data_IF_022191382967
#
_entry.id   IF_022191382967
#
_cell.length_a   1.000
_cell.length_b   1.000
_cell.length_c   1.000
_cell.angle_alpha   90.00
_cell.angle_beta   90.00
_cell.angle_gamma   90.00
#
_symmetry.space_group_name_H-M   'P 1'
#
loop_
_entity.id
_entity.type
_entity.pdbx_description
1 polymer ?
#
# COMPACT_ATOMS: atom_id res chain seq x y z
N UNK A 1 -1.40 -4.03 22.14
CA UNK A 1 -1.41 -2.85 21.41
C UNK A 1 -1.38 -3.06 20.02
N UNK A 2 -2.30 -2.07 19.28
CA UNK A 2 -2.21 -2.94 17.74
C UNK A 2 -0.80 -2.36 17.11
N UNK A 3 -0.38 -2.99 16.12
CA UNK A 3 0.91 -2.74 15.77
C UNK A 3 0.77 -1.46 14.69
N UNK A 4 1.61 -0.60 14.93
CA UNK A 4 2.14 0.79 14.47
C UNK A 4 2.15 0.74 12.60
N UNK A 5 1.56 1.66 11.93
CA UNK A 5 2.06 1.51 10.20
C UNK A 5 3.24 1.22 10.05
N UNK A 6 4.58 2.25 10.90
CA UNK A 6 5.63 2.23 10.84
C UNK A 6 6.38 0.57 10.74
N UNK A 7 5.69 -0.38 11.69
CA UNK A 7 6.22 -1.76 11.95
C UNK A 7 5.60 -2.59 10.89
N UNK A 8 4.22 -2.29 10.78
CA UNK A 8 3.91 -3.03 9.52
C UNK A 8 5.24 -2.85 8.05
N UNK A 9 5.12 -1.83 7.83
CA UNK A 9 6.25 -0.96 6.70
C UNK A 9 7.47 -2.01 6.57
N UNK A 10 8.19 -2.11 8.46
CA UNK A 10 9.34 -2.70 7.81
C UNK A 10 9.03 -3.68 8.43
N UNK A 11 7.88 -4.39 8.59
CA UNK A 11 7.65 -6.02 8.28
C UNK A 11 7.49 -6.40 6.80
N UNK A 12 6.95 -5.64 6.23
CA UNK A 12 6.79 -5.74 4.00
C UNK A 12 8.33 -5.61 3.66
N UNK A 13 9.10 -4.29 4.12
CA UNK A 13 10.59 -4.18 3.86
C UNK A 13 10.90 -5.46 4.03
N UNK A 14 10.85 -5.91 5.13
CA UNK A 14 11.83 -7.31 5.90
C UNK A 14 11.78 -8.77 4.92
N UNK A 15 10.46 -8.76 4.11
CA UNK A 15 10.77 -10.00 3.97
C UNK A 15 10.09 -9.48 2.02
N UNK A 16 10.79 -9.93 1.28
CA UNK A 16 10.23 -9.62 -0.45
C UNK A 16 9.41 -10.22 -1.29
N UNK A 17 8.76 -11.40 -0.93
CA UNK A 17 7.76 -11.80 -0.77
C UNK A 17 6.61 -11.31 -0.32
N UNK A 18 6.60 -10.49 0.96
CA UNK A 18 5.17 -10.00 1.27
C UNK A 18 5.20 -8.58 0.63
N UNK A 19 6.66 -8.10 0.48
CA UNK A 19 6.73 -6.47 -0.58
C UNK A 19 6.37 -6.93 -1.80
N UNK A 20 6.03 -8.24 -2.91
CA UNK A 20 5.79 -8.46 -4.08
C UNK A 20 4.43 -8.62 -3.71
N UNK A 21 4.02 -9.40 -2.87
CA UNK A 21 2.49 -9.56 -2.38
C UNK A 21 1.51 -8.02 -2.28
N UNK A 22 2.51 -7.07 -1.48
CA UNK A 22 1.64 -5.80 -1.04
C UNK A 22 1.73 -5.12 -2.64
N UNK A 23 3.10 -4.83 -3.14
CA UNK A 23 3.23 -4.01 -4.57
C UNK A 23 1.67 -5.14 -5.50
N UNK A 24 1.89 -5.90 -5.91
CA UNK A 24 0.74 -6.34 -6.35
C UNK A 24 -0.37 -6.60 -6.05
N UNK A 25 -1.40 -6.28 -4.84
CA UNK A 25 -2.38 -5.72 -4.07
C UNK A 25 -2.35 -4.75 -4.56
N UNK A 26 -2.24 -3.89 -4.55
CA UNK A 26 -1.87 -2.17 -4.67
C UNK A 26 -2.03 -1.49 -6.11
N UNK A 27 -1.28 -2.31 -6.82
CA UNK A 27 -1.30 -2.20 -8.25
C UNK A 27 -2.94 -2.99 -8.92
N UNK A 28 -3.55 -3.51 -8.50
CA UNK A 28 -4.66 -4.65 -9.14
C UNK A 28 -6.09 -3.57 -8.14
N UNK A 29 -5.92 -3.17 -6.88
CA UNK A 29 -6.17 -1.97 -6.22
C UNK A 29 -6.79 -0.42 -7.33
N UNK A 30 -5.50 -0.26 -7.65
CA UNK A 30 -5.62 0.74 -8.97
C UNK A 30 -6.19 0.96 -10.05
N UNK A 31 -5.94 -0.26 -10.43
CA UNK A 31 -6.32 -1.03 -11.64
C UNK A 31 -8.06 -1.14 -11.60
N UNK A 32 -8.66 -1.92 -10.29
CA UNK A 32 -10.37 -1.77 -10.02
C UNK A 32 -10.41 -0.50 -10.21
N UNK A 33 -9.77 0.80 -9.31
CA UNK A 33 -10.73 2.05 -9.28
C UNK A 33 -10.31 2.76 -10.54
N UNK A 34 -9.54 2.39 -11.51
CA UNK A 34 -9.26 2.99 -12.71
C UNK A 34 -10.51 2.52 -13.65
N UNK A 35 -10.42 1.26 -13.60
CA UNK A 35 -12.03 0.56 -14.47
C UNK A 35 -13.44 0.80 -13.62
N UNK A 36 -13.64 0.68 -12.68
CA UNK A 36 -14.80 0.91 -12.12
C UNK A 36 -15.14 1.83 -12.05
N UNK A 37 -14.83 3.23 -12.09
CA UNK A 37 -14.68 4.84 -10.98
C UNK A 37 -15.18 4.72 -9.81
N UNK A 38 -16.23 3.62 -9.53
CA UNK A 38 -16.53 3.49 -8.16
C UNK A 38 -15.81 3.74 -7.05
N UNK A 39 -16.10 4.57 -6.00
CA UNK A 39 -14.85 4.91 -4.62
C UNK A 39 -15.92 3.62 -4.16
N UNK A 40 -14.65 2.79 -3.32
CA UNK A 40 -14.64 1.72 -2.49
C UNK A 40 -14.01 2.47 -0.65
N UNK A 41 -14.47 2.73 0.22
CA UNK A 41 -13.90 2.79 1.46
C UNK A 41 -12.75 2.10 1.51
N UNK A 42 -12.64 1.24 1.39
CA UNK A 42 -11.55 0.24 1.96
C UNK A 42 -10.57 0.07 0.84
N UNK A 43 -10.62 0.03 -0.39
CA UNK A 43 -9.81 0.42 -1.46
C UNK A 43 -9.26 1.40 -1.63
N UNK A 44 -9.65 2.88 -1.02
CA UNK A 44 -9.24 4.30 -0.91
C UNK A 44 -8.63 4.62 0.28
N UNK A 45 -8.93 3.52 1.19
CA UNK A 45 -8.44 3.52 2.43
C UNK A 45 -6.72 2.96 2.38
N UNK A 46 -6.85 1.66 1.39
CA UNK A 46 -5.66 0.56 1.59
C UNK A 46 -4.87 1.47 0.35
N UNK A 47 -5.57 2.60 -0.72
CA UNK A 47 -4.48 3.25 -1.44
C UNK A 47 -3.83 4.23 -0.89
N UNK A 48 -4.89 5.02 -0.16
CA UNK A 48 -3.71 5.97 0.56
C UNK A 48 -2.93 6.02 1.62
N UNK A 49 -3.05 4.55 2.69
CA UNK A 49 -2.00 3.64 3.12
C UNK A 49 -0.78 3.98 2.66
N UNK A 50 -1.07 2.94 1.09
CA UNK A 50 0.37 2.30 0.76
C UNK A 50 0.68 3.89 -0.18
N UNK A 51 0.01 4.41 -0.72
CA UNK A 51 0.56 5.80 -1.87
C UNK A 51 1.68 6.96 -0.30
N UNK A 52 0.88 7.08 0.70
CA UNK A 52 1.43 8.59 1.72
C UNK A 52 2.52 7.86 2.15
N UNK A 53 3.13 6.50 2.59
CA UNK A 53 4.04 6.52 3.11
C UNK A 53 4.91 5.96 2.29
N UNK A 54 4.88 5.35 1.52
CA UNK A 54 5.72 5.04 0.11
C UNK A 54 6.51 6.36 -0.25
N UNK A 55 5.80 7.35 -0.76
CA UNK A 55 6.18 8.26 -1.74
C UNK A 55 7.25 8.98 -0.67
N UNK A 56 7.35 9.09 1.14
CA UNK A 56 7.96 9.22 1.88
C UNK A 56 9.51 9.07 1.81
N UNK A 57 9.01 7.75 1.70
CA UNK A 57 10.48 6.68 1.74
C UNK A 57 11.54 6.67 0.33
N UNK A 58 10.27 6.90 -0.83
CA UNK A 58 11.34 7.27 -2.15
C UNK A 58 11.65 8.55 -2.28
N UNK A 59 11.97 9.71 -1.09
CA UNK A 59 11.99 11.00 -1.09
C UNK A 59 13.58 11.36 -0.89
N UNK A 60 13.96 9.86 -1.06
CA UNK A 60 15.70 9.74 -0.41
C UNK A 60 16.88 9.00 -0.94
N UNK A 61 16.13 9.07 -2.46
CA UNK A 61 17.27 8.38 -3.61
C UNK A 61 17.11 9.64 -4.90
#
# INVERSE_FOLDING_TARGET
MPFTDKQMFEAIEANADVKLCFERISFACKELKSKTGCPNDDVDRFLEFAVGKWADSSSKF
#
